data_IF_772428970339
#
_entry.id   IF_772428970339
#
_cell.length_a   1.000
_cell.length_b   1.000
_cell.length_c   1.000
_cell.angle_alpha   90.00
_cell.angle_beta   90.00
_cell.angle_gamma   90.00
#
_symmetry.space_group_name_H-M   'P 1'
#
loop_
_entity.id
_entity.type
_entity.pdbx_description
1 polymer ?
#
# COMPACT_ATOMS: atom_id res chain seq x y z
N UNK A 1 -28.60 2.56 8.07
CA UNK A 1 -28.00 1.44 9.22
C UNK A 1 -26.87 1.14 8.08
N UNK A 2 -25.71 0.98 8.54
CA UNK A 2 -24.67 0.40 7.62
C UNK A 2 -24.14 -0.90 8.05
N UNK A 3 -24.28 -2.01 7.08
CA UNK A 3 -24.01 -3.01 7.73
C UNK A 3 -22.56 -3.35 8.46
N UNK A 4 -22.38 -4.28 9.77
CA UNK A 4 -21.12 -4.33 10.16
C UNK A 4 -20.10 -4.50 9.37
N UNK A 5 -20.35 -5.44 7.90
CA UNK A 5 -19.37 -6.13 6.94
C UNK A 5 -18.93 -5.53 6.02
N UNK A 6 -19.83 -4.24 5.94
CA UNK A 6 -18.66 -3.45 4.79
C UNK A 6 -18.61 -2.00 5.35
N UNK A 7 -18.87 -1.98 6.95
CA UNK A 7 -17.38 -1.08 8.15
C UNK A 7 -16.45 -1.93 7.71
N UNK A 8 -15.95 -3.08 8.20
CA UNK A 8 -15.05 -3.86 8.18
C UNK A 8 -13.90 -3.58 6.74
N UNK A 9 -14.99 -3.66 5.82
CA UNK A 9 -13.95 -3.86 4.73
C UNK A 9 -13.54 -2.53 4.12
N UNK A 10 -14.29 -1.46 4.52
CA UNK A 10 -13.89 0.23 4.01
C UNK A 10 -12.64 0.15 5.53
N UNK A 11 -11.92 -0.72 6.43
CA UNK A 11 -11.55 -0.52 7.15
C UNK A 11 -9.67 -1.03 6.44
N UNK A 12 -9.95 -2.05 5.58
CA UNK A 12 -8.93 -3.03 4.93
C UNK A 12 -8.71 -2.47 3.46
N UNK A 13 -9.22 -1.73 2.98
CA UNK A 13 -9.21 -0.77 1.45
C UNK A 13 -9.10 0.35 1.78
N UNK A 14 -8.06 1.47 1.40
CA UNK A 14 -8.56 3.07 0.65
C UNK A 14 -8.12 2.77 -0.15
N UNK A 15 -9.07 3.84 -1.07
CA UNK A 15 -8.98 4.33 -2.55
C UNK A 15 -8.11 5.22 -2.37
N UNK A 16 -6.80 5.24 -3.16
CA UNK A 16 -6.03 6.43 -3.35
C UNK A 16 -6.66 7.39 -4.52
N UNK A 17 -7.78 8.10 -3.90
CA UNK A 17 -7.93 9.36 -4.80
C UNK A 17 -7.51 10.38 -4.62
N UNK A 18 -6.39 10.39 -5.55
CA UNK A 18 -6.19 12.00 -6.19
C UNK A 18 -6.81 12.51 -6.75
N UNK A 19 -8.01 13.42 -6.57
CA UNK A 19 -8.58 14.22 -7.21
C UNK A 19 -8.07 15.15 -7.99
N UNK A 20 -7.47 14.92 -9.27
CA UNK A 20 -7.17 15.49 -10.52
C UNK A 20 -8.81 16.49 -10.93
N UNK A 21 -8.97 17.74 -10.34
CA UNK A 21 -10.68 18.67 -10.83
C UNK A 21 -10.08 18.05 -12.39
N UNK A 22 -11.31 17.41 -12.83
CA UNK A 22 -11.73 17.39 -14.00
C UNK A 22 -11.84 18.46 -14.63
N UNK A 23 -10.60 19.31 -14.98
CA UNK A 23 -11.35 20.41 -16.11
C UNK A 23 -11.95 19.80 -17.39
N UNK A 24 -13.05 20.33 -17.38
CA UNK A 24 -14.23 19.73 -18.33
C UNK A 24 -13.47 20.19 -19.72
N UNK A 25 -12.73 19.35 -20.28
CA UNK A 25 -12.13 19.70 -21.47
C UNK A 25 -13.61 18.37 -22.58
N UNK A 26 -14.43 19.32 -22.79
CA UNK A 26 -14.99 18.52 -24.15
C UNK A 26 -14.54 18.00 -24.98
N UNK A 27 -14.07 16.17 -24.83
CA UNK A 27 -13.72 15.54 -26.00
C UNK A 27 -14.97 14.25 -26.23
N UNK A 28 -15.28 14.21 -27.46
CA UNK A 28 -16.40 13.14 -28.38
C UNK A 28 -16.27 11.92 -27.38
N UNK A 29 -17.60 11.12 -27.36
CA UNK A 29 -17.67 10.34 -26.68
C UNK A 29 -17.34 8.70 -27.30
N UNK A 30 -16.24 8.49 -27.83
CA UNK A 30 -15.66 7.50 -28.49
C UNK A 30 -14.28 7.50 -28.12
N UNK A 31 -13.73 8.54 -27.29
CA UNK A 31 -11.93 8.85 -27.37
C UNK A 31 -11.78 8.57 -25.86
N UNK A 32 -12.49 7.55 -25.13
CA UNK A 32 -12.19 7.46 -23.63
C UNK A 32 -12.92 5.83 -23.24
N UNK A 33 -11.93 5.47 -23.66
CA UNK A 33 -11.60 3.82 -23.04
C UNK A 33 -10.11 3.41 -22.94
N UNK A 34 -9.70 4.54 -22.16
CA UNK A 34 -8.31 3.98 -21.27
C UNK A 34 -9.33 3.40 -20.43
N UNK A 35 -9.95 2.03 -20.47
CA UNK A 35 -10.17 1.05 -19.47
C UNK A 35 -9.10 1.19 -18.51
N UNK A 36 -8.88 1.36 -17.08
CA UNK A 36 -8.30 1.25 -16.02
C UNK A 36 -7.74 -0.29 -15.40
N UNK A 37 -6.31 -0.51 -16.30
CA UNK A 37 -5.84 -1.52 -16.33
C UNK A 37 -5.81 -1.94 -14.40
N UNK A 38 -6.65 -2.45 -13.31
CA UNK A 38 -6.75 -2.39 -12.06
C UNK A 38 -5.90 -1.69 -11.68
N UNK A 39 -6.24 -0.82 -10.90
CA UNK A 39 -4.72 0.07 -10.71
C UNK A 39 -3.90 -0.58 -9.27
N UNK A 40 -2.65 -0.41 -9.00
CA UNK A 40 -1.42 -0.74 -8.38
C UNK A 40 -1.72 -0.71 -7.12
N UNK A 41 -1.86 -1.65 -6.31
CA UNK A 41 -2.53 -1.88 -4.97
C UNK A 41 -0.58 -1.62 -3.98
N UNK A 42 -0.76 -1.37 -2.78
CA UNK A 42 0.56 -0.99 -1.82
C UNK A 42 -0.07 -1.74 -0.53
N UNK A 43 0.71 -2.29 -0.15
CA UNK A 43 1.18 -3.17 1.29
C UNK A 43 2.24 -2.26 1.85
N UNK A 44 2.66 -1.65 2.99
CA UNK A 44 3.95 -1.13 3.82
C UNK A 44 3.44 -2.42 4.91
N UNK A 45 5.23 -2.55 5.82
CA UNK A 45 4.51 -3.07 6.73
C UNK A 45 5.97 -4.00 7.54
N UNK A 46 6.41 -4.15 8.75
CA UNK A 46 7.39 -4.53 9.48
C UNK A 46 7.62 -6.29 9.28
N UNK A 47 6.22 -6.91 9.02
CA UNK A 47 6.18 -8.54 8.74
C UNK A 47 7.11 -8.90 10.02
N UNK A 48 6.61 -8.70 11.42
CA UNK A 48 7.50 -9.57 12.32
C UNK A 48 6.79 -10.29 13.41
N UNK A 49 7.00 -11.65 12.69
CA UNK A 49 7.53 -12.55 11.66
C UNK A 49 5.73 -12.24 10.66
N UNK A 50 5.65 -12.29 9.53
CA UNK A 50 4.67 -12.23 8.80
C UNK A 50 3.73 -13.86 9.49
N UNK A 51 2.67 -13.66 9.21
CA UNK A 51 1.57 -14.21 9.83
C UNK A 51 0.16 -14.22 9.08
N UNK A 52 -0.56 -15.19 9.32
CA UNK A 52 -1.67 -15.63 8.80
C UNK A 52 -2.42 -13.60 8.56
N UNK A 53 -2.95 -13.22 9.15
CA UNK A 53 -3.47 -11.88 8.89
C UNK A 53 -2.97 -11.28 8.20
N UNK A 54 -1.69 -11.09 8.25
CA UNK A 54 -0.55 -10.43 6.25
C UNK A 54 -1.02 -11.05 5.29
N UNK A 55 -0.80 -12.58 5.28
CA UNK A 55 -1.48 -13.22 4.02
C UNK A 55 -3.04 -13.17 3.36
N UNK A 56 -3.76 -12.94 4.57
CA UNK A 56 -4.93 -12.52 4.05
C UNK A 56 -5.03 -11.24 3.79
N UNK A 57 -4.85 -10.22 4.17
CA UNK A 57 -4.64 -8.53 3.34
C UNK A 57 -3.67 -9.12 2.48
N UNK A 58 -2.99 -9.73 2.17
CA UNK A 58 -2.39 -9.66 0.92
C UNK A 58 -3.24 -10.30 -0.11
N UNK A 59 -3.96 -11.83 -0.12
CA UNK A 59 -4.76 -12.15 -0.54
C UNK A 59 -6.03 -10.99 -0.90
N UNK A 60 -6.36 -10.60 0.11
CA UNK A 60 -7.74 -9.75 -0.42
C UNK A 60 -7.33 -8.71 -1.38
N UNK A 61 -5.93 -8.34 -1.07
CA UNK A 61 -5.70 -6.85 -1.95
C UNK A 61 -5.91 -7.86 -3.59
N UNK A 62 -5.08 -8.54 -4.05
CA UNK A 62 -5.25 -9.26 -5.19
C UNK A 62 -6.48 -9.30 -5.50
N UNK A 63 -7.64 -9.21 -5.21
CA UNK A 63 -8.67 -9.55 -5.56
C UNK A 63 -9.68 -8.00 -6.33
N UNK A 64 -8.57 -6.95 -6.24
CA UNK A 64 -8.72 -5.66 -6.49
C UNK A 64 -7.69 -4.98 -7.23
N UNK A 65 -6.75 -5.54 -7.50
CA UNK A 65 -5.91 -4.82 -8.34
C UNK A 65 -5.03 -6.34 -8.94
N UNK A 66 -4.41 -5.48 -10.36
CA UNK A 66 -3.50 -5.88 -11.58
C UNK A 66 -2.00 -6.54 -10.82
N UNK A 67 -1.68 -5.25 -10.19
CA UNK A 67 -0.20 -5.50 -9.60
C UNK A 67 -0.41 -5.15 -8.03
N UNK A 68 0.44 -5.47 -7.19
CA UNK A 68 0.77 -5.26 -5.98
C UNK A 68 1.85 -5.22 -5.62
N UNK A 69 2.52 -4.20 -5.04
CA UNK A 69 3.74 -3.79 -4.27
C UNK A 69 3.82 -4.01 -3.20
N UNK A 70 4.46 -4.48 -2.01
CA UNK A 70 5.05 -4.99 -0.91
C UNK A 70 6.00 -4.38 -0.60
N UNK A 71 6.03 -3.50 0.81
CA UNK A 71 7.31 -2.84 0.98
C UNK A 71 7.53 -3.24 2.75
N UNK A 72 8.72 -3.81 2.89
CA UNK A 72 9.24 -4.99 3.88
C UNK A 72 10.43 -3.80 4.28
N UNK A 73 9.61 -2.70 5.23
CA UNK A 73 10.62 -2.04 5.95
C UNK A 73 11.36 -2.63 6.93
N UNK A 74 12.45 -2.77 7.16
CA UNK A 74 13.37 -3.39 8.13
C UNK A 74 14.54 -2.61 8.68
N UNK A 75 15.01 -2.32 9.96
CA UNK A 75 16.04 -1.77 10.79
C UNK A 75 16.99 -2.73 10.84
N UNK A 76 18.64 -2.34 11.14
CA UNK A 76 19.27 -3.23 11.52
C UNK A 76 19.21 -3.92 13.36
N UNK A 77 18.13 -3.18 14.18
CA UNK A 77 18.28 -3.44 15.46
C UNK A 77 16.74 -4.21 15.51
N UNK A 78 15.87 -4.54 14.42
CA UNK A 78 15.26 -5.26 14.34
C UNK A 78 15.17 -7.09 14.71
N UNK A 79 14.17 -7.37 16.00
CA UNK A 79 14.56 -9.23 16.67
C UNK A 79 14.78 -9.95 15.53
N UNK A 80 14.04 -9.86 14.24
CA UNK A 80 14.33 -10.88 12.87
C UNK A 80 14.80 -9.96 12.35
N UNK A 81 16.06 -10.79 11.45
CA UNK A 81 17.23 -9.74 10.10
C UNK A 81 15.90 -9.68 8.98
N UNK A 82 16.40 -8.29 8.14
CA UNK A 82 15.67 -7.87 7.69
C UNK A 82 15.64 -8.58 6.43
N UNK A 83 16.94 -9.33 5.99
CA UNK A 83 16.95 -9.77 4.82
C UNK A 83 15.95 -11.11 5.02
N UNK A 84 15.80 -11.96 6.51
CA UNK A 84 15.19 -13.18 6.56
C UNK A 84 13.51 -12.56 6.19
N UNK A 85 13.41 -11.64 6.86
CA UNK A 85 11.54 -11.36 6.42
C UNK A 85 11.54 -11.37 5.16
N UNK A 86 12.52 -10.34 4.14
CA UNK A 86 12.48 -10.14 2.78
C UNK A 86 12.10 -11.22 1.89
N UNK A 87 12.85 -12.54 2.34
CA UNK A 87 12.89 -14.19 1.59
C UNK A 87 11.92 -14.49 2.31
N UNK A 88 11.02 -14.43 3.48
CA UNK A 88 9.77 -14.83 3.36
C UNK A 88 8.51 -14.16 2.79
N UNK A 89 8.87 -13.22 2.40
CA UNK A 89 8.19 -12.30 1.93
C UNK A 89 7.81 -12.38 0.54
N UNK A 90 8.96 -12.76 -0.22
CA UNK A 90 9.14 -12.84 -1.56
C UNK A 90 8.61 -14.55 -1.93
N UNK A 91 8.84 -15.51 -1.05
CA UNK A 91 8.18 -16.86 -0.91
C UNK A 91 7.18 -16.97 -0.65
N UNK A 92 6.55 -15.99 -0.05
CA UNK A 92 4.78 -16.42 0.50
C UNK A 92 3.97 -15.21 -0.57
N UNK A 93 4.57 -14.53 -1.33
CA UNK A 93 3.83 -13.64 -2.79
C UNK A 93 4.48 -13.62 -3.60
N UNK A 94 5.13 -14.52 -4.27
CA UNK A 94 5.55 -15.04 -5.73
C UNK A 94 5.24 -13.73 -6.96
N UNK A 95 3.84 -13.71 -6.61
CA UNK A 95 3.31 -12.96 -7.61
C UNK A 95 3.16 -11.30 -7.74
N UNK A 96 3.71 -10.99 -6.11
CA UNK A 96 3.32 -9.25 -6.00
C UNK A 96 5.13 -8.65 -5.77
N UNK A 97 5.19 -7.73 -6.15
CA UNK A 97 6.38 -6.98 -6.16
C UNK A 97 7.13 -6.37 -4.97
N UNK A 98 8.17 -7.65 -4.19
CA UNK A 98 8.40 -6.84 -3.16
C UNK A 98 9.65 -6.11 -2.88
N UNK A 99 9.66 -4.86 -2.27
CA UNK A 99 10.67 -3.71 -2.07
C UNK A 99 10.90 -4.00 -1.12
N UNK A 100 12.43 -4.02 -0.51
CA UNK A 100 12.89 -4.01 0.70
C UNK A 100 13.58 -2.61 1.07
N UNK A 101 12.79 -2.06 2.09
CA UNK A 101 13.11 -0.61 2.74
C UNK A 101 14.56 -1.25 3.95
N UNK A 102 15.45 -0.54 3.65
CA UNK A 102 16.24 -0.67 5.31
C UNK A 102 17.01 0.27 5.29
N UNK A 103 16.79 1.72 4.54
CA UNK A 103 16.47 3.13 5.59
C UNK A 103 16.01 3.17 6.33
N UNK A 104 16.62 3.79 7.81
CA UNK A 104 16.14 4.50 9.20
C UNK A 104 15.68 5.74 8.85
N UNK A 105 14.76 5.84 9.23
CA UNK A 105 14.27 7.18 8.65
C UNK A 105 13.21 7.20 10.30
N UNK A 106 14.40 8.13 11.50
CA UNK A 106 13.93 8.42 12.62
C UNK A 106 12.53 9.43 12.46
N UNK A 107 12.56 10.48 11.65
CA UNK A 107 11.81 11.07 11.59
C UNK A 107 10.16 10.82 11.52
N UNK A 108 9.80 9.62 11.01
CA UNK A 108 9.28 8.47 10.53
C UNK A 108 8.98 7.53 11.51
N UNK A 109 9.02 7.54 12.55
CA UNK A 109 9.20 6.38 13.45
C UNK A 109 7.56 6.40 14.29
N UNK A 110 7.15 5.49 14.51
CA UNK A 110 5.88 4.99 14.63
C UNK A 110 5.24 6.33 15.89
N UNK A 111 4.56 6.73 15.42
CA UNK A 111 3.66 7.64 16.26
C UNK A 111 4.22 9.60 16.21
N UNK A 112 5.10 9.75 15.42
CA UNK A 112 5.73 11.09 14.73
C UNK A 112 4.64 11.46 14.28
N UNK A 113 4.28 12.60 14.22
CA UNK A 113 2.54 13.31 13.63
C UNK A 113 2.78 13.45 11.91
N UNK A 114 4.27 13.00 11.59
CA UNK A 114 4.11 13.35 9.92
C UNK A 114 5.08 11.89 9.75
N UNK A 115 4.91 10.80 10.25
CA UNK A 115 5.36 9.93 9.82
C UNK A 115 4.66 9.09 8.25
N UNK A 116 3.51 9.61 8.46
CA UNK A 116 2.56 9.15 7.03
C UNK A 116 3.10 9.81 5.65
N UNK A 117 3.57 10.99 5.73
CA UNK A 117 3.78 11.55 4.99
C UNK A 117 5.31 11.17 4.49
N UNK A 118 6.31 11.24 5.53
CA UNK A 118 7.87 10.96 4.90
C UNK A 118 8.13 9.55 4.59
N UNK A 119 7.01 8.32 5.04
CA UNK A 119 6.78 6.96 4.40
C UNK A 119 6.58 7.41 2.98
N UNK A 120 5.56 7.99 2.51
CA UNK A 120 4.44 8.46 1.52
C UNK A 120 5.40 8.85 0.50
N UNK A 121 6.80 9.62 1.05
CA UNK A 121 7.73 10.49 0.34
C UNK A 121 8.76 9.11 0.11
N UNK A 122 9.49 8.44 0.94
CA UNK A 122 10.19 7.57 0.82
C UNK A 122 9.77 6.16 0.10
N UNK A 123 8.40 5.66 0.06
CA UNK A 123 8.02 5.03 -0.83
C UNK A 123 8.13 5.31 -2.50
N UNK A 124 7.84 6.41 -2.68
CA UNK A 124 7.27 6.88 -4.40
C UNK A 124 8.34 6.52 -4.91
N UNK A 125 9.30 6.90 -4.63
CA UNK A 125 11.02 6.52 -5.39
C UNK A 125 10.86 5.18 -6.04
N UNK A 126 10.08 3.89 -5.61
CA UNK A 126 9.99 2.94 -6.11
C UNK A 126 8.94 2.33 -6.72
N UNK A 127 7.77 3.60 -6.77
CA UNK A 127 6.69 3.48 -7.78
C UNK A 127 7.14 3.70 -9.15
N UNK A 128 6.42 3.26 -9.86
CA UNK A 128 6.32 3.43 -11.58
C UNK A 128 5.19 4.14 -11.96
N UNK A 129 3.99 4.32 -11.03
CA UNK A 129 2.63 5.11 -11.07
C UNK A 129 2.11 5.35 -9.65
N UNK A 130 1.46 6.31 -9.68
CA UNK A 130 0.25 6.49 -8.39
C UNK A 130 -0.43 5.38 -8.20
N UNK A 131 -0.51 4.90 -7.02
CA UNK A 131 -1.23 3.90 -6.70
C UNK A 131 -2.62 4.07 -6.60
N UNK A 132 -3.29 3.15 -6.73
CA UNK A 132 -4.88 2.85 -6.70
C UNK A 132 -5.21 2.93 -5.62
N UNK A 133 -4.92 1.77 -4.88
CA UNK A 133 -5.08 1.59 -3.22
C UNK A 133 -4.35 1.33 -2.34
N UNK A 134 -4.23 1.73 -1.41
CA UNK A 134 -3.51 0.98 0.10
C UNK A 134 -4.50 -0.03 0.69
N UNK A 135 -3.90 -1.30 0.85
CA UNK A 135 -4.32 -1.93 1.95
C UNK A 135 -3.76 -1.90 3.29
N UNK A 136 -4.18 -1.60 4.42
CA UNK A 136 -3.76 -1.74 5.57
C UNK A 136 -4.55 -2.06 6.56
N UNK A 137 -4.12 -2.66 8.00
CA UNK A 137 -4.65 -3.67 8.72
C UNK A 137 -4.84 -2.31 10.11
N UNK A 138 -4.07 -1.46 9.97
CA UNK A 138 -3.75 -0.11 11.12
C UNK A 138 -4.27 0.85 10.72
N UNK A 139 -4.51 1.89 11.90
CA UNK A 139 -5.13 3.48 11.49
C UNK A 139 -4.54 3.96 10.34
N UNK A 140 -3.43 3.68 10.67
CA UNK A 140 -2.01 5.00 9.80
C UNK A 140 -2.74 4.98 8.64
N UNK A 141 -2.98 3.68 7.58
CA UNK A 141 -2.89 3.70 6.52
C UNK A 141 -4.32 5.08 5.72
N UNK A 142 -5.33 5.41 6.15
CA UNK A 142 -5.94 6.84 5.70
C UNK A 142 -5.15 7.75 5.67
N UNK A 143 -4.57 8.35 6.72
CA UNK A 143 -3.40 9.45 6.38
C UNK A 143 -2.76 8.85 5.19
N UNK A 144 -2.13 7.24 5.71
CA UNK A 144 -0.72 7.18 4.65
C UNK A 144 -1.43 7.44 2.81
N UNK A 145 -2.39 6.96 2.65
CA UNK A 145 -3.42 6.54 1.40
C UNK A 145 -3.57 8.59 1.07
N UNK A 146 -3.98 9.18 1.68
CA UNK A 146 -3.53 10.72 1.60
C UNK A 146 -2.75 11.57 1.62
N UNK A 147 -1.44 11.24 1.90
CA UNK A 147 -0.01 11.41 1.79
C UNK A 147 0.40 10.82 0.00
N UNK A 148 -0.24 9.97 -0.69
CA UNK A 148 0.63 9.28 -1.99
C UNK A 148 -0.52 9.94 -3.02
#
# INVERSE_FOLDING_TARGET
MSNPITARLSAMIIKCTRVKELSVVKKPWYAQAVTPTNPCGILIGRFMPPHTGHQYLVRFARAFTNTIVIFVCTLPKDPIPGDLRYSWMKQLFPFARIVHITEEIPQAARGEQNAHRIWAQAIRKYLTEDPGYVFASESYGADFAAAL
#
